data_IF_562048207087
#
_entry.id   IF_562048207087
#
_cell.length_a   1.000
_cell.length_b   1.000
_cell.length_c   1.000
_cell.angle_alpha   90.00
_cell.angle_beta   90.00
_cell.angle_gamma   90.00
#
_symmetry.space_group_name_H-M   'P 1'
#
loop_
_entity.id
_entity.type
_entity.pdbx_description
1 polymer ?
#
# COMPACT_ATOMS: atom_id res chain seq x y z
N UNK A 1 -5.34 -3.74 -11.47
CA UNK A 1 -4.73 -4.93 -10.70
C UNK A 1 -3.52 -5.82 -11.33
N UNK A 2 -3.02 -6.33 -12.79
CA UNK A 2 -1.96 -6.60 -13.58
C UNK A 2 -0.67 -6.62 -13.66
N UNK A 3 -1.31 -4.91 -13.85
CA UNK A 3 0.25 -4.04 -13.66
C UNK A 3 1.39 -4.10 -12.31
N UNK A 4 0.18 -3.61 -11.35
CA UNK A 4 0.80 -3.25 -10.79
C UNK A 4 1.39 -4.61 -9.38
N UNK A 5 0.77 -5.59 -9.75
CA UNK A 5 1.75 -7.07 -9.48
C UNK A 5 2.70 -7.61 -10.23
N UNK A 6 2.62 -7.13 -11.63
CA UNK A 6 3.86 -7.25 -12.41
C UNK A 6 5.00 -6.69 -12.30
N UNK A 7 4.54 -4.87 -11.75
CA UNK A 7 5.51 -4.25 -11.39
C UNK A 7 6.29 -4.49 -9.80
N UNK A 8 5.23 -5.42 -8.91
CA UNK A 8 6.09 -5.74 -7.74
C UNK A 8 6.89 -6.83 -8.01
N UNK A 9 6.69 -7.98 -8.68
CA UNK A 9 7.89 -9.03 -9.29
C UNK A 9 8.63 -8.62 -9.90
N UNK A 10 8.66 -7.72 -10.90
CA UNK A 10 10.32 -7.32 -11.42
C UNK A 10 10.96 -6.12 -10.52
N UNK A 11 10.12 -5.54 -9.46
CA UNK A 11 11.17 -4.66 -8.30
C UNK A 11 11.45 -5.83 -7.05
N UNK A 12 10.91 -6.62 -7.04
CA UNK A 12 11.68 -7.87 -6.39
C UNK A 12 13.25 -8.74 -6.83
N UNK A 13 12.93 -8.76 -8.36
CA UNK A 13 13.75 -9.67 -9.10
C UNK A 13 15.01 -8.22 -9.42
N UNK A 14 14.65 -7.15 -9.62
CA UNK A 14 15.49 -5.96 -9.46
C UNK A 14 15.95 -6.08 -8.18
N UNK A 15 15.50 -6.17 -7.16
CA UNK A 15 16.43 -5.62 -6.11
C UNK A 15 15.93 -3.80 -5.29
N UNK A 16 15.00 -3.98 -5.89
CA UNK A 16 14.41 -2.12 -6.27
C UNK A 16 13.54 -2.11 -5.37
N UNK A 17 13.95 -1.49 -3.91
CA UNK A 17 13.42 -1.68 -2.94
C UNK A 17 12.01 -0.22 -3.14
N UNK A 18 12.50 0.50 -3.31
CA UNK A 18 11.93 1.94 -3.53
C UNK A 18 10.63 1.52 -4.40
N UNK A 19 11.11 0.90 -5.70
CA UNK A 19 9.73 0.40 -6.91
C UNK A 19 8.68 -0.15 -6.04
N UNK A 20 9.51 -1.76 -5.33
CA UNK A 20 8.40 -2.72 -4.28
C UNK A 20 7.67 -1.82 -3.57
N UNK A 21 7.94 -0.64 -3.11
CA UNK A 21 7.69 -0.11 -2.12
C UNK A 21 5.95 0.81 -2.63
N UNK A 22 7.02 1.54 -3.53
CA UNK A 22 5.75 2.20 -4.67
C UNK A 22 4.55 1.13 -5.67
N UNK A 23 4.58 0.14 -5.96
CA UNK A 23 3.83 -0.86 -6.18
C UNK A 23 2.85 -1.19 -5.42
N UNK A 24 3.14 -1.84 -4.08
CA UNK A 24 2.88 -1.90 -2.69
C UNK A 24 1.97 -1.02 -2.63
N UNK A 25 2.18 0.18 -2.56
CA UNK A 25 1.48 1.28 -2.04
C UNK A 25 -0.11 1.43 -3.20
N UNK A 26 0.68 1.64 -4.80
CA UNK A 26 -0.50 1.42 -5.73
C UNK A 26 -1.72 0.48 -5.23
N UNK A 27 -0.74 -0.78 -5.18
CA UNK A 27 -2.04 -2.39 -4.93
C UNK A 27 -2.57 -2.10 -3.57
N UNK A 28 -2.36 -1.08 -2.18
CA UNK A 28 -3.39 -0.43 -1.38
C UNK A 28 -4.43 0.50 -1.87
N UNK A 29 -4.30 1.33 -2.52
CA UNK A 29 -5.02 2.01 -3.30
C UNK A 29 -6.24 0.96 -3.86
N UNK A 30 -5.26 0.00 -4.83
CA UNK A 30 -6.34 -0.89 -5.74
C UNK A 30 -7.70 -1.53 -4.72
N UNK A 31 -7.65 -1.83 -3.91
CA UNK A 31 -7.82 -2.94 -2.82
C UNK A 31 -8.97 -1.93 -2.43
N UNK A 32 -8.30 -0.37 -1.92
CA UNK A 32 -9.39 0.73 -1.50
C UNK A 32 -10.65 0.36 -2.21
N UNK A 33 -10.48 1.18 -3.54
CA UNK A 33 -10.96 1.28 -3.94
C UNK A 33 -12.49 0.29 -4.57
N UNK A 34 -11.81 -1.07 -4.33
CA UNK A 34 -12.67 -2.55 -4.26
C UNK A 34 -12.89 -2.62 -3.00
N UNK A 35 -13.04 -1.72 -1.77
CA UNK A 35 -13.58 -1.83 -0.95
C UNK A 35 -13.20 -3.09 0.11
N UNK A 36 -12.28 -3.60 -0.29
CA UNK A 36 -11.08 -4.83 0.46
C UNK A 36 -10.30 -4.17 1.03
N UNK A 37 -10.88 -3.86 2.14
CA UNK A 37 -9.73 -2.74 3.56
C UNK A 37 -9.01 -3.31 4.09
N UNK A 38 -8.92 -4.94 4.32
CA UNK A 38 -8.13 -5.34 5.16
C UNK A 38 -6.77 -5.57 4.38
N UNK A 39 -7.09 -6.10 2.63
CA UNK A 39 -6.22 -6.28 1.94
C UNK A 39 -5.20 -4.46 1.36
N UNK A 40 -6.25 -3.45 1.49
CA UNK A 40 -5.10 -2.58 1.13
C UNK A 40 -4.39 -2.27 2.54
N UNK A 41 -4.65 -2.22 3.46
CA UNK A 41 -3.79 -1.86 5.08
C UNK A 41 -3.05 -2.47 4.63
N UNK A 42 -2.98 -4.40 4.37
CA UNK A 42 -2.09 -4.81 4.53
C UNK A 42 -0.38 -4.53 3.22
N UNK A 43 -1.20 -4.17 2.51
CA UNK A 43 -0.01 -3.81 0.76
C UNK A 43 0.36 -2.19 1.70
N UNK A 44 -0.17 -1.59 1.86
CA UNK A 44 0.14 0.15 2.61
C UNK A 44 0.85 -0.58 3.65
N UNK A 45 0.86 -1.21 4.68
CA UNK A 45 1.81 -1.86 5.73
C UNK A 45 3.02 -2.25 5.20
N UNK A 46 3.20 -3.05 4.07
CA UNK A 46 4.51 -3.69 3.32
C UNK A 46 5.01 -2.50 2.62
N UNK A 47 4.15 -1.77 2.06
CA UNK A 47 5.03 -0.05 1.53
C UNK A 47 6.19 0.45 2.28
N UNK A 48 5.46 0.61 3.53
CA UNK A 48 5.79 1.43 5.00
C UNK A 48 6.99 0.75 5.55
N UNK A 49 6.84 -0.64 5.49
CA UNK A 49 8.12 -1.51 6.44
C UNK A 49 9.31 -1.37 5.10
N UNK A 50 9.61 -1.05 3.81
CA UNK A 50 10.10 -0.70 3.18
C UNK A 50 10.80 0.78 2.65
N UNK A 51 9.85 1.80 2.98
CA UNK A 51 10.18 2.92 2.66
C UNK A 51 10.88 3.35 3.98
N UNK A 52 10.37 2.76 5.80
CA UNK A 52 11.54 3.08 6.91
C UNK A 52 12.84 2.37 6.52
N UNK A 53 12.79 1.15 6.19
CA UNK A 53 14.18 0.44 5.64
C UNK A 53 15.18 1.27 4.68
N UNK A 54 14.34 2.03 3.61
CA UNK A 54 15.03 2.55 2.81
C UNK A 54 15.88 3.94 2.81
N UNK A 55 14.79 4.93 4.35
CA UNK A 55 14.73 6.20 4.93
C UNK A 55 14.29 7.18 3.74
N UNK A 56 13.38 6.57 3.67
CA UNK A 56 12.53 8.09 2.44
C UNK A 56 11.14 8.58 3.88
N UNK A 57 11.21 9.41 4.14
CA UNK A 57 10.37 10.15 5.20
C UNK A 57 9.12 10.60 4.65
N UNK A 58 9.37 11.32 3.45
CA UNK A 58 8.59 11.46 2.44
C UNK A 58 7.35 10.69 1.77
N UNK A 59 7.74 9.78 1.66
CA UNK A 59 7.18 8.53 0.84
C UNK A 59 6.38 7.95 2.30
N UNK A 60 7.24 7.75 3.47
CA UNK A 60 6.32 7.54 4.74
C UNK A 60 5.42 8.18 4.85
N UNK A 61 5.41 9.69 5.20
CA UNK A 61 4.00 10.33 5.31
C UNK A 61 2.56 9.83 4.08
N UNK A 62 3.30 9.92 2.93
CA UNK A 62 2.26 9.67 2.10
C UNK A 62 1.14 8.62 2.41
N UNK A 63 2.30 7.21 3.03
CA UNK A 63 1.69 6.06 3.02
C UNK A 63 0.70 5.80 4.46
N UNK A 64 1.32 6.86 5.34
CA UNK A 64 0.51 6.90 6.67
C UNK A 64 -0.69 7.39 6.14
N UNK A 65 -0.66 8.58 5.42
CA UNK A 65 -1.91 9.46 4.70
C UNK A 65 -3.09 8.29 4.26
N UNK A 66 -2.33 7.49 3.64
CA UNK A 66 -3.07 6.27 3.28
C UNK A 66 -3.81 5.07 3.77
N UNK A 67 -2.70 4.92 4.96
CA UNK A 67 -2.97 4.14 5.92
C UNK A 67 -4.28 4.57 6.68
N UNK A 68 -4.93 5.92 6.92
CA UNK A 68 -5.48 6.39 7.95
C UNK A 68 -7.00 6.33 7.11
N UNK A 69 -6.75 6.54 5.92
CA UNK A 69 -8.04 7.19 4.70
C UNK A 69 -8.26 5.10 4.71
N UNK A 70 -7.34 4.06 4.82
CA UNK A 70 -7.96 3.01 4.44
C UNK A 70 -8.84 2.49 5.79
N UNK A 71 -8.06 2.56 6.93
CA UNK A 71 -9.05 2.57 8.50
C UNK A 71 -10.05 3.27 8.74
N UNK A 72 -10.15 4.57 8.33
CA UNK A 72 -11.67 5.17 8.65
C UNK A 72 -12.53 4.59 7.89
N UNK A 73 -12.07 3.96 6.18
CA UNK A 73 -13.40 3.54 5.46
C UNK A 73 -13.90 1.99 5.73
N UNK A 74 -12.42 1.32 6.51
CA UNK A 74 -12.88 0.25 6.58
C UNK A 74 -13.85 0.26 8.24
N UNK A 75 -13.46 1.81 9.46
CA UNK A 75 -14.24 1.69 10.23
C UNK A 75 -16.15 2.15 9.74
N UNK A 76 -16.27 3.22 8.60
CA UNK A 76 -17.36 3.33 8.33
C UNK A 76 -18.05 1.97 7.62
N UNK A 77 -17.39 1.16 7.14
CA UNK A 77 -18.14 0.00 5.60
C UNK A 77 -18.59 -1.05 7.24
N UNK A 78 -17.88 -1.12 8.17
CA UNK A 78 -18.44 -2.04 8.88
C UNK A 78 -19.33 -1.44 10.37
N UNK A 79 -19.45 -0.39 10.23
CA UNK A 79 -21.20 0.62 10.63
C UNK A 79 -22.14 0.76 10.04
N UNK A 80 -21.94 0.25 8.78
CA UNK A 80 -23.14 0.57 7.69
C UNK A 80 -23.41 -1.14 7.32
N UNK A 81 -22.67 -2.08 7.39
CA UNK A 81 -22.96 -3.21 7.36
C UNK A 81 -23.71 -4.11 7.95
#
# INVERSE_FOLDING_TARGET
>A
MNYYQQALEIAKTAKNNKLEAEALGSLGLVYEDLQQYPQAIQHQQQSLAIFQKIGDPAAQGMVFNNLGHAFLSSARFNTNS
#
